data_IF_136949965816
#
_entry.id   IF_136949965816
#
_cell.length_a   1.000
_cell.length_b   1.000
_cell.length_c   1.000
_cell.angle_alpha   90.00
_cell.angle_beta   90.00
_cell.angle_gamma   90.00
#
_symmetry.space_group_name_H-M   'P 1'
#
loop_
_entity.id
_entity.type
_entity.pdbx_description
1 polymer ?
#
# COMPACT_ATOMS: atom_id res chain seq x y z
N UNK A 1 27.38 -10.10 5.76
CA UNK A 1 26.24 -9.38 4.64
C UNK A 1 25.52 -10.02 3.90
N UNK A 2 24.07 -10.30 4.15
CA UNK A 2 23.46 -11.21 3.17
C UNK A 2 23.13 -11.09 1.73
N UNK A 3 23.82 -11.69 0.57
CA UNK A 3 23.55 -10.66 -0.67
C UNK A 3 22.56 -11.53 -1.48
N UNK A 4 22.14 -12.46 -1.23
CA UNK A 4 20.91 -13.30 -1.51
C UNK A 4 20.11 -13.95 -0.64
N UNK A 5 18.94 -14.34 -0.99
CA UNK A 5 17.83 -15.11 -0.85
C UNK A 5 17.58 -15.89 -1.50
N UNK A 6 16.28 -16.62 -0.93
CA UNK A 6 15.66 -17.41 -2.10
C UNK A 6 14.12 -16.96 -2.09
N UNK A 7 13.45 -16.48 -3.09
CA UNK A 7 12.12 -16.51 -2.82
C UNK A 7 10.70 -17.29 -2.96
N UNK A 8 9.78 -17.36 -1.88
CA UNK A 8 8.45 -18.21 -1.92
C UNK A 8 7.22 -17.86 -2.40
N UNK A 9 6.54 -18.29 -2.80
CA UNK A 9 5.15 -18.03 -2.70
C UNK A 9 4.49 -18.94 -1.74
N UNK A 10 3.77 -18.16 -1.03
CA UNK A 10 2.94 -18.92 0.19
C UNK A 10 1.76 -17.98 -0.10
N UNK A 11 0.75 -18.85 -1.01
CA UNK A 11 -0.66 -18.73 -1.51
C UNK A 11 -1.74 -19.37 -0.39
N UNK A 12 -2.41 -20.27 -0.99
CA UNK A 12 -3.17 -21.28 -0.91
C UNK A 12 -3.04 -22.28 -0.20
N UNK A 13 -1.57 -22.59 -1.31
CA UNK A 13 -0.66 -24.04 -0.94
C UNK A 13 0.93 -24.00 0.19
N UNK A 14 1.17 -25.43 0.05
CA UNK A 14 2.34 -24.87 0.68
C UNK A 14 3.68 -24.02 0.15
N UNK A 15 4.53 -23.58 1.04
CA UNK A 15 5.34 -22.90 0.96
C UNK A 15 6.24 -23.47 -1.00
N UNK A 16 5.65 -22.17 -1.72
CA UNK A 16 6.55 -22.94 -3.16
C UNK A 16 7.90 -21.85 -3.60
N UNK A 17 8.98 -22.57 -3.22
CA UNK A 17 10.28 -21.78 -4.17
C UNK A 17 10.08 -21.21 -5.52
N UNK A 18 9.85 -19.97 -5.79
CA UNK A 18 9.77 -19.35 -7.03
C UNK A 18 10.97 -18.60 -8.05
N UNK A 19 11.90 -18.53 -7.06
CA UNK A 19 12.83 -18.13 -8.06
C UNK A 19 14.27 -17.84 -6.45
N UNK A 20 14.99 -17.19 -6.94
CA UNK A 20 16.88 -16.48 -6.36
C UNK A 20 16.89 -14.46 -6.70
N UNK A 21 16.98 -14.16 -5.70
CA UNK A 21 17.29 -13.30 -5.93
C UNK A 21 18.61 -12.60 -5.28
N UNK A 22 19.26 -11.92 -5.81
CA UNK A 22 20.56 -12.00 -5.61
C UNK A 22 21.51 -10.26 -5.17
N UNK A 23 21.98 -9.33 -4.91
CA UNK A 23 22.30 -8.40 -4.65
C UNK A 23 23.85 -8.59 -5.29
N UNK A 24 24.50 -8.00 -6.01
CA UNK A 24 25.99 -8.02 -6.40
C UNK A 24 26.42 -6.68 -6.98
N UNK A 25 27.32 -5.78 -6.36
CA UNK A 25 27.77 -4.38 -6.72
C UNK A 25 26.55 -3.64 -6.71
N UNK A 26 25.73 -3.17 -5.97
CA UNK A 26 24.87 -2.83 -6.18
C UNK A 26 23.59 -2.34 -6.95
N UNK A 27 23.79 -4.16 -7.60
CA UNK A 27 22.72 -4.33 -9.12
C UNK A 27 21.83 -5.55 -8.27
N UNK A 28 20.78 -5.78 -8.36
CA UNK A 28 19.90 -6.89 -7.66
C UNK A 28 19.53 -7.43 -9.43
N UNK A 29 19.62 -8.74 -9.11
CA UNK A 29 19.48 -9.89 -10.16
C UNK A 29 18.26 -10.59 -9.15
N UNK A 30 17.18 -11.47 -10.36
CA UNK A 30 16.48 -12.09 -9.91
C UNK A 30 16.01 -13.14 -10.99
N UNK A 31 16.23 -14.50 -10.70
CA UNK A 31 15.84 -15.33 -11.55
C UNK A 31 14.82 -16.38 -10.91
N UNK A 32 13.54 -16.99 -11.77
CA UNK A 32 12.64 -18.13 -11.53
C UNK A 32 13.75 -19.38 -11.45
N UNK A 33 13.31 -20.32 -10.80
CA UNK A 33 13.32 -21.47 -10.21
C UNK A 33 13.33 -22.58 -11.77
N UNK A 34 13.69 -23.26 -12.04
CA UNK A 34 13.06 -24.30 -13.32
C UNK A 34 11.90 -25.24 -12.28
N UNK A 35 12.24 -25.16 -11.47
CA UNK A 35 11.33 -26.20 -10.77
C UNK A 35 9.59 -25.29 -10.38
N UNK A 36 9.80 -23.69 -10.87
CA UNK A 36 8.30 -23.00 -10.65
C UNK A 36 8.12 -23.06 -12.03
N UNK A 37 9.05 -22.12 -13.05
CA UNK A 37 8.75 -22.48 -14.61
C UNK A 37 7.97 -23.88 -15.18
N UNK A 38 8.53 -24.67 -14.65
CA UNK A 38 7.75 -26.15 -15.25
C UNK A 38 6.51 -26.40 -14.69
N UNK A 39 5.42 -25.68 -12.94
CA UNK A 39 4.86 -25.73 -13.19
C UNK A 39 3.22 -25.40 -13.72
N UNK A 40 1.89 -25.94 -14.06
CA UNK A 40 0.99 -25.91 -14.65
C UNK A 40 0.28 -24.18 -14.06
N UNK A 41 0.58 -23.92 -12.61
CA UNK A 41 -0.29 -23.07 -11.86
C UNK A 41 1.25 -22.30 -11.50
N UNK A 42 2.17 -21.93 -12.31
CA UNK A 42 3.29 -20.62 -12.17
C UNK A 42 2.66 -19.58 -12.80
N UNK A 43 3.21 -18.58 -11.94
CA UNK A 43 2.53 -17.01 -12.78
C UNK A 43 3.94 -16.25 -12.38
N UNK A 44 3.76 -15.27 -13.42
CA UNK A 44 5.23 -14.18 -13.02
C UNK A 44 4.79 -13.23 -11.96
N UNK A 45 5.65 -12.80 -10.95
CA UNK A 45 5.61 -12.12 -9.63
C UNK A 45 5.29 -10.52 -9.88
N UNK A 46 5.79 -10.26 -11.52
CA UNK A 46 5.01 -8.84 -12.09
C UNK A 46 5.10 -9.08 -13.48
N UNK A 47 3.88 -9.11 -14.44
CA UNK A 47 3.42 -10.18 -15.30
C UNK A 47 4.41 -8.34 -16.48
N UNK A 48 4.45 -7.72 -16.31
CA UNK A 48 5.37 -6.54 -16.96
C UNK A 48 6.79 -6.22 -17.06
N UNK A 49 7.52 -6.12 -16.10
CA UNK A 49 9.03 -5.86 -15.79
C UNK A 49 9.47 -7.77 -15.86
N UNK A 50 8.53 -8.65 -15.11
CA UNK A 50 9.43 -9.68 -14.72
C UNK A 50 8.36 -11.18 -15.71
N UNK A 51 8.14 -11.10 -16.52
CA UNK A 51 7.64 -12.04 -16.91
C UNK A 51 8.27 -13.75 -16.68
N UNK A 52 7.27 -14.82 -16.62
CA UNK A 52 7.70 -16.07 -16.91
C UNK A 52 8.32 -16.28 -17.73
N UNK A 53 9.56 -16.01 -18.00
CA UNK A 53 10.59 -17.20 -18.79
C UNK A 53 11.82 -17.56 -17.92
N UNK A 54 12.61 -18.38 -18.27
CA UNK A 54 14.45 -18.79 -18.05
C UNK A 54 14.95 -17.39 -18.50
N UNK A 55 15.49 -16.25 -17.81
CA UNK A 55 16.25 -15.95 -17.86
C UNK A 55 16.55 -15.07 -16.46
N UNK A 56 17.65 -14.19 -16.73
CA UNK A 56 18.28 -13.19 -15.43
C UNK A 56 17.55 -12.32 -15.29
N UNK A 57 16.89 -11.32 -14.77
CA UNK A 57 16.49 -10.30 -14.52
C UNK A 57 17.69 -9.13 -14.00
N UNK A 58 17.73 -8.25 -14.43
CA UNK A 58 18.34 -7.03 -13.33
C UNK A 58 17.52 -5.88 -12.99
N UNK A 59 17.73 -5.85 -11.96
CA UNK A 59 16.88 -4.50 -11.03
C UNK A 59 17.15 -3.29 -12.17
N UNK A 60 16.50 -1.98 -11.95
CA UNK A 60 16.23 -0.80 -12.52
C UNK A 60 17.00 0.18 -11.71
N UNK A 61 16.56 0.03 -10.42
CA UNK A 61 16.92 0.93 -9.42
C UNK A 61 18.43 0.73 -8.30
N UNK A 62 18.05 1.98 -8.10
CA UNK A 62 19.63 1.84 -7.35
C UNK A 62 19.48 0.42 -6.22
N UNK A 63 20.65 0.59 -5.74
CA UNK A 63 20.78 -0.35 -4.16
C UNK A 63 19.99 -1.72 -4.41
N UNK A 64 20.24 -2.31 -6.00
CA UNK A 64 19.39 -3.50 -6.32
C UNK A 64 18.12 -4.00 -6.19
N UNK A 65 16.92 -2.91 -5.69
CA UNK A 65 16.04 -3.20 -5.46
C UNK A 65 14.94 -3.91 -6.22
N UNK A 66 13.92 -4.61 -6.52
CA UNK A 66 13.43 -5.44 -7.56
C UNK A 66 11.82 -4.84 -7.09
N UNK A 67 11.12 -4.02 -7.54
CA UNK A 67 9.61 -3.37 -6.89
C UNK A 67 8.88 -4.44 -6.25
N UNK A 68 8.34 -5.43 -7.37
CA UNK A 68 7.40 -6.58 -6.84
C UNK A 68 8.13 -7.31 -5.48
N UNK A 69 9.34 -7.71 -5.11
CA UNK A 69 9.77 -8.24 -4.23
C UNK A 69 9.99 -7.12 -3.10
N UNK A 70 9.87 -5.53 -3.13
CA UNK A 70 10.14 -4.72 -2.61
C UNK A 70 9.17 -4.54 -1.47
N UNK A 71 7.66 -4.37 -2.30
CA UNK A 71 6.04 -4.29 -2.09
C UNK A 71 6.45 -5.66 -0.77
N UNK A 72 7.02 -6.25 -0.55
CA UNK A 72 7.03 -6.94 0.66
C UNK A 72 8.04 -6.55 2.05
N UNK A 73 8.48 -5.99 1.82
CA UNK A 73 9.71 -4.81 2.45
C UNK A 73 9.19 -4.27 3.75
N UNK A 74 9.81 -4.05 4.85
CA UNK A 74 9.56 -3.16 5.36
C UNK A 74 9.49 -1.61 5.13
N UNK A 75 9.11 -0.97 5.20
CA UNK A 75 9.14 0.79 4.98
C UNK A 75 8.87 1.18 6.30
N UNK A 76 9.15 2.75 5.93
CA UNK A 76 9.46 3.84 6.50
C UNK A 76 9.13 3.61 7.95
N UNK A 77 7.89 3.22 8.34
CA UNK A 77 7.82 3.01 10.30
C UNK A 77 8.18 1.43 10.40
N UNK A 78 8.33 0.63 9.73
CA UNK A 78 8.94 -0.79 9.61
C UNK A 78 10.24 -0.72 10.25
N UNK A 79 11.12 -0.10 9.53
CA UNK A 79 12.12 0.18 9.30
C UNK A 79 12.84 1.31 10.57
N UNK A 80 12.20 1.84 11.20
CA UNK A 80 11.96 2.76 12.42
C UNK A 80 11.69 1.62 13.91
N UNK A 81 10.90 0.88 13.32
CA UNK A 81 10.14 -0.32 14.33
C UNK A 81 11.71 -1.34 14.53
N UNK A 82 12.18 -2.05 13.47
CA UNK A 82 13.25 -2.69 13.37
C UNK A 82 14.87 -2.07 13.98
N UNK A 83 15.10 -1.14 13.78
CA UNK A 83 15.82 -0.36 14.47
C UNK A 83 15.71 0.34 15.71
N UNK A 84 14.72 0.64 16.08
CA UNK A 84 14.31 0.27 17.48
C UNK A 84 14.66 -1.17 18.51
N UNK A 85 14.10 -1.91 17.75
CA UNK A 85 14.31 -3.60 18.54
C UNK A 85 15.43 -4.40 18.28
N UNK A 86 16.04 -3.84 17.51
CA UNK A 86 17.55 -4.74 17.11
C UNK A 86 18.89 -3.82 17.03
N UNK A 87 18.59 -2.54 17.02
CA UNK A 87 19.85 -1.66 17.01
C UNK A 87 20.97 -1.64 16.00
N UNK A 88 20.23 -2.61 15.13
CA UNK A 88 21.30 -2.67 13.60
C UNK A 88 20.79 -2.49 12.38
N UNK A 89 20.91 -1.75 11.44
CA UNK A 89 20.35 -1.76 10.54
C UNK A 89 21.16 -2.92 9.29
N UNK A 90 19.87 -2.94 8.80
CA UNK A 90 20.00 -4.04 7.16
C UNK A 90 20.57 -2.91 6.20
N UNK A 91 22.09 -3.50 5.86
CA UNK A 91 22.88 -2.99 4.94
C UNK A 91 22.41 -3.12 3.61
N UNK A 92 21.44 -3.54 3.00
CA UNK A 92 20.82 -4.15 1.65
C UNK A 92 19.54 -4.61 1.73
N UNK A 93 18.92 -4.48 0.42
CA UNK A 93 17.29 -4.93 0.41
C UNK A 93 16.92 -6.36 0.72
N UNK A 94 18.24 -7.20 0.53
CA UNK A 94 18.12 -8.53 0.70
C UNK A 94 17.59 -8.47 2.30
N UNK A 95 18.40 -8.16 3.23
CA UNK A 95 18.19 -7.86 4.74
C UNK A 95 17.08 -7.30 4.72
N UNK A 96 16.40 -6.55 4.63
CA UNK A 96 15.26 -5.80 4.55
C UNK A 96 13.94 -6.80 4.00
N UNK A 97 14.25 -7.55 2.83
CA UNK A 97 13.17 -8.58 2.86
C UNK A 97 12.77 -9.59 4.03
N UNK A 98 14.47 -10.43 4.65
CA UNK A 98 14.58 -11.17 5.36
C UNK A 98 14.05 -11.02 6.82
N UNK A 99 13.65 -9.34 6.98
CA UNK A 99 13.73 -9.17 7.83
C UNK A 99 12.16 -9.42 8.18
N UNK A 100 11.39 -8.65 7.27
CA UNK A 100 10.14 -8.40 6.58
C UNK A 100 9.27 -10.13 6.33
N UNK A 101 10.21 -11.02 6.21
CA UNK A 101 9.73 -11.99 5.04
C UNK A 101 8.31 -12.63 5.71
N UNK A 102 7.74 -12.90 4.82
CA UNK A 102 5.98 -13.05 5.18
C UNK A 102 4.96 -12.88 5.80
N UNK A 103 5.28 -11.88 6.19
CA UNK A 103 4.56 -10.58 7.10
C UNK A 103 4.19 -9.19 6.52
N UNK A 104 4.59 -9.43 5.25
CA UNK A 104 4.58 -7.78 4.49
C UNK A 104 3.00 -8.00 3.74
N UNK A 105 3.01 -7.34 2.59
CA UNK A 105 1.99 -7.27 1.64
C UNK A 105 2.05 -8.25 0.78
N UNK A 106 0.67 -8.97 0.73
CA UNK A 106 1.05 -10.30 -0.53
C UNK A 106 1.37 -11.67 0.13
N UNK A 107 1.74 -12.25 -1.07
CA UNK A 107 2.11 -13.75 -0.41
C UNK A 107 3.66 -13.97 -0.57
N UNK A 108 4.63 -13.07 -0.73
CA UNK A 108 5.72 -13.60 -0.81
C UNK A 108 6.37 -13.56 0.30
N UNK A 109 7.41 -14.56 0.67
CA UNK A 109 8.32 -14.99 1.78
C UNK A 109 10.06 -14.73 1.05
N UNK A 110 10.61 -14.52 2.14
CA UNK A 110 12.20 -15.17 2.05
C UNK A 110 13.27 -15.35 2.95
N UNK A 111 13.96 -16.65 2.57
CA UNK A 111 14.76 -17.29 3.14
C UNK A 111 16.21 -17.39 2.67
N UNK A 112 17.20 -17.32 3.22
CA UNK A 112 18.69 -17.46 2.96
C UNK A 112 18.67 -18.91 2.46
N UNK A 113 17.72 -19.94 3.12
CA UNK A 113 17.52 -21.63 2.64
C UNK A 113 16.78 -21.88 1.95
N UNK A 114 17.15 -22.41 0.70
CA UNK A 114 16.58 -23.05 -0.22
C UNK A 114 14.94 -23.90 0.38
N UNK A 115 15.25 -24.59 1.47
CA UNK A 115 14.29 -26.02 1.65
C UNK A 115 13.73 -24.90 3.09
N UNK A 116 13.90 -24.22 3.57
CA UNK A 116 12.75 -23.68 5.07
C UNK A 116 12.49 -22.39 4.53
N UNK A 117 11.41 -21.70 5.61
CA UNK A 117 11.52 -20.34 5.45
C UNK A 117 10.59 -20.47 6.66
N UNK A 118 11.19 -19.12 7.31
CA UNK A 118 10.60 -18.98 9.02
C UNK A 118 9.44 -19.07 8.99
N UNK A 119 9.08 -19.67 10.17
CA UNK A 119 7.42 -19.58 10.39
C UNK A 119 6.96 -18.23 10.88
N UNK A 120 5.84 -17.79 10.02
CA UNK A 120 5.53 -16.77 10.42
C UNK A 120 5.03 -16.22 11.71
N UNK A 121 4.41 -17.51 12.33
CA UNK A 121 3.38 -17.39 13.88
C UNK A 121 2.43 -16.87 13.39
N UNK A 122 1.39 -16.85 14.85
CA UNK A 122 0.26 -15.75 14.57
C UNK A 122 0.10 -14.49 14.79
N UNK A 123 -0.54 -13.52 14.24
CA UNK A 123 -0.49 -12.29 14.58
C UNK A 123 -0.92 -11.59 16.41
N UNK A 124 -0.67 -11.13 16.77
CA UNK A 124 -1.07 -10.15 17.81
C UNK A 124 -2.61 -10.07 18.14
N UNK A 125 -3.15 -10.56 19.08
CA UNK A 125 -4.95 -10.29 19.02
C UNK A 125 -5.16 -8.44 19.04
N UNK A 126 -6.20 -8.27 18.77
CA UNK A 126 -6.70 -6.95 18.90
C UNK A 126 -6.46 -6.12 20.15
N UNK A 127 -6.62 -6.84 21.38
CA UNK A 127 -6.63 -6.56 22.68
C UNK A 127 -5.06 -6.04 23.17
N UNK A 128 -3.82 -6.30 21.98
CA UNK A 128 -2.98 -6.17 22.28
C UNK A 128 -2.56 -4.57 21.73
N UNK A 129 -3.39 -4.12 21.21
CA UNK A 129 -3.20 -2.75 20.59
C UNK A 129 -2.76 -1.58 21.68
N UNK A 130 -3.23 -1.85 23.13
CA UNK A 130 -3.19 -0.97 23.97
C UNK A 130 -1.79 -1.06 24.07
N UNK A 131 -1.10 -2.03 24.39
CA UNK A 131 0.17 -2.41 24.62
C UNK A 131 0.99 -1.36 23.57
N UNK A 132 0.84 -1.97 22.32
CA UNK A 132 1.36 -1.34 20.78
C UNK A 132 1.94 0.07 20.88
N UNK A 133 0.94 0.60 21.27
CA UNK A 133 0.41 2.54 21.23
C UNK A 133 1.46 2.65 22.31
N UNK A 134 1.53 2.06 23.37
CA UNK A 134 2.85 2.02 24.37
C UNK A 134 4.44 2.60 24.11
N UNK A 135 4.40 1.30 22.97
CA UNK A 135 5.83 0.87 22.46
C UNK A 135 6.16 1.96 20.88
N UNK A 136 5.06 2.30 20.58
CA UNK A 136 4.97 3.32 19.34
C UNK A 136 5.85 4.70 19.86
N UNK A 137 4.16 5.04 20.68
CA UNK A 137 4.93 6.57 21.32
C UNK A 137 6.34 6.42 21.78
N UNK A 138 7.26 5.24 22.42
CA UNK A 138 8.23 5.19 22.91
C UNK A 138 9.17 5.17 21.73
N UNK A 139 9.16 4.56 20.67
CA UNK A 139 9.49 4.65 19.43
C UNK A 139 9.69 6.40 19.14
N UNK A 140 9.06 6.41 18.40
CA UNK A 140 8.61 7.85 18.31
C UNK A 140 9.15 9.32 19.06
N UNK A 141 9.38 9.34 20.53
CA UNK A 141 10.28 9.94 21.18
C UNK A 141 11.36 9.70 21.17
N UNK A 142 12.13 8.58 20.21
CA UNK A 142 12.92 8.35 20.27
C UNK A 142 14.40 7.49 21.04
N UNK A 143 13.51 7.27 22.25
CA UNK A 143 13.64 6.77 23.21
C UNK A 143 13.86 5.31 22.99
N UNK A 144 15.54 4.66 23.84
CA UNK A 144 15.54 2.98 23.53
C UNK A 144 14.66 2.02 24.20
N UNK A 145 14.32 1.09 23.02
CA UNK A 145 13.21 0.07 24.21
C UNK A 145 14.18 -1.09 25.02
N UNK A 146 13.74 -0.65 26.00
CA UNK A 146 14.13 -1.58 26.97
C UNK A 146 13.39 -3.11 26.97
N UNK A 147 14.26 -3.90 25.93
CA UNK A 147 13.51 -5.23 25.97
C UNK A 147 13.92 -6.38 27.32
N UNK A 148 14.97 -6.05 27.75
CA UNK A 148 15.20 -6.76 29.07
C UNK A 148 14.31 -7.12 29.63
N UNK A 149 13.35 -6.16 30.28
CA UNK A 149 12.07 -6.16 31.02
C UNK A 149 11.14 -6.56 30.74
N UNK A 150 10.94 -6.28 29.18
CA UNK A 150 9.42 -6.53 28.46
C UNK A 150 9.75 -8.16 27.23
N UNK A 151 10.08 -9.11 27.83
CA UNK A 151 11.20 -9.99 26.68
C UNK A 151 10.19 -10.86 25.84
N UNK A 152 8.96 -11.36 25.96
CA UNK A 152 8.44 -12.07 24.96
C UNK A 152 7.40 -11.40 23.93
N UNK A 153 6.11 -10.85 24.64
CA UNK A 153 5.64 -10.08 24.04
C UNK A 153 5.93 -8.74 23.17
N UNK A 154 6.37 -8.02 23.60
CA UNK A 154 7.33 -6.60 22.84
C UNK A 154 7.59 -7.48 21.38
N UNK A 155 8.40 -8.31 21.58
CA UNK A 155 9.24 -9.00 21.08
C UNK A 155 8.46 -9.31 19.20
N UNK A 156 6.85 -10.04 19.73
CA UNK A 156 5.97 -10.01 18.66
C UNK A 156 5.69 -8.81 18.07
N UNK A 157 5.07 -7.94 18.72
CA UNK A 157 4.37 -6.85 18.69
C UNK A 157 5.53 -5.83 17.90
N UNK A 158 5.99 -5.92 18.18
CA UNK A 158 7.84 -5.64 17.28
C UNK A 158 7.66 -5.85 15.86
N UNK A 159 7.75 -7.30 15.64
CA UNK A 159 7.62 -8.40 14.52
C UNK A 159 6.65 -7.74 13.64
N UNK A 160 5.86 -8.29 13.95
CA UNK A 160 4.17 -7.52 13.24
C UNK A 160 4.21 -6.13 12.87
N UNK A 161 4.40 -5.03 14.11
CA UNK A 161 4.60 -3.38 14.15
C UNK A 161 5.54 -3.39 12.65
N UNK A 162 6.44 -4.37 12.65
CA UNK A 162 7.19 -3.65 11.47
C UNK A 162 7.36 -4.10 9.81
N UNK A 163 6.07 -4.93 9.56
CA UNK A 163 5.70 -5.86 8.82
C UNK A 163 5.37 -5.22 7.35
N UNK A 164 4.67 -3.71 7.84
CA UNK A 164 4.05 -3.28 6.59
C UNK A 164 4.78 -1.62 6.01
N UNK A 165 4.59 -1.65 4.99
CA UNK A 165 4.46 -0.62 4.63
C UNK A 165 4.12 0.60 5.29
N UNK A 166 4.29 2.32 4.54
CA UNK A 166 3.68 3.56 5.00
C UNK A 166 4.39 3.91 6.05
N UNK A 167 4.42 5.11 6.48
CA UNK A 167 4.76 5.83 7.24
C UNK A 167 4.68 6.71 8.77
N UNK A 168 3.11 6.27 9.00
CA UNK A 168 2.43 5.99 9.96
C UNK A 168 2.35 4.74 11.12
N UNK A 169 2.17 4.94 11.98
CA UNK A 169 2.59 3.62 13.44
C UNK A 169 1.29 2.94 13.20
N UNK A 170 1.67 1.66 12.56
CA UNK A 170 0.54 0.59 12.27
C UNK A 170 1.31 -0.50 13.07
N UNK A 171 -0.19 -2.11 13.02
CA UNK A 171 0.87 -3.20 13.20
C UNK A 171 -0.48 -3.99 12.96
N UNK A 172 -0.40 -5.35 12.25
CA UNK A 172 -0.61 -6.25 12.37
C UNK A 172 -1.19 -6.95 13.30
N UNK A 173 -2.80 -7.27 13.46
CA UNK A 173 -3.86 -8.09 14.47
C UNK A 173 -4.54 -9.01 14.14
N UNK A 174 -4.58 -9.94 14.81
CA UNK A 174 -5.82 -10.73 14.27
C UNK A 174 -7.18 -10.47 14.77
N UNK A 175 -8.12 -9.69 14.33
CA UNK A 175 -9.51 -9.26 14.97
C UNK A 175 -10.63 -10.07 14.44
N UNK A 176 -11.83 -11.19 15.18
CA UNK A 176 -12.87 -11.85 14.68
C UNK A 176 -11.92 -12.78 13.79
N UNK A 177 -11.51 -13.25 13.93
CA UNK A 177 -10.98 -14.54 12.97
C UNK A 177 -9.85 -14.09 11.82
N UNK A 178 -9.87 -12.97 11.49
CA UNK A 178 -8.84 -12.34 10.18
C UNK A 178 -7.74 -11.35 10.58
N UNK A 179 -7.00 -11.14 9.94
CA UNK A 179 -6.13 -10.41 9.67
C UNK A 179 -6.33 -8.54 9.55
N UNK A 180 -6.09 -8.24 10.26
CA UNK A 180 -6.23 -6.51 10.49
C UNK A 180 -4.97 -5.91 10.60
N UNK A 181 -4.87 -4.83 9.93
CA UNK A 181 -3.93 -3.64 10.08
C UNK A 181 -5.05 -2.81 11.27
N UNK A 182 -4.08 -2.41 12.57
CA UNK A 182 -4.28 -1.37 13.25
C UNK A 182 -3.48 -0.64 12.77
N UNK A 183 -3.86 0.94 12.41
CA UNK A 183 -3.34 1.98 12.21
C UNK A 183 -3.48 3.34 13.19
N UNK A 184 -2.38 3.90 13.93
CA UNK A 184 -2.57 5.20 14.69
C UNK A 184 -2.05 6.45 14.23
N UNK A 185 -2.58 7.41 14.92
CA UNK A 185 -1.89 8.89 14.68
C UNK A 185 -0.71 8.83 15.28
N UNK A 186 0.11 9.59 14.99
CA UNK A 186 1.12 10.70 15.45
C UNK A 186 1.04 11.17 16.03
N UNK A 187 1.85 11.05 17.38
CA UNK A 187 2.01 12.38 18.21
C UNK A 187 2.38 13.28 17.55
N UNK A 188 2.55 13.54 16.80
CA UNK A 188 2.80 15.01 15.95
C UNK A 188 2.14 15.14 15.14
N UNK A 189 0.83 14.59 14.85
CA UNK A 189 -0.11 14.91 13.88
C UNK A 189 -0.76 15.98 14.63
N UNK A 190 -1.37 17.10 13.73
CA UNK A 190 -1.83 18.03 14.34
C UNK A 190 -3.93 17.64 14.26
N UNK A 191 -3.88 16.87 13.59
CA UNK A 191 -5.34 16.38 13.12
C UNK A 191 -5.25 14.88 13.88
N UNK A 192 -6.55 14.69 13.90
CA UNK A 192 -7.09 13.16 14.17
C UNK A 192 -7.42 12.73 12.53
N UNK A 193 -5.96 12.37 11.96
CA UNK A 193 -5.79 11.58 10.54
C UNK A 193 -6.29 10.10 10.66
N UNK A 194 -6.43 9.52 11.60
CA UNK A 194 -7.28 8.06 11.46
C UNK A 194 -8.54 8.35 11.56
N UNK A 195 -9.33 9.10 12.57
CA UNK A 195 -10.89 9.51 12.44
C UNK A 195 -11.24 10.00 10.66
N UNK A 196 -10.45 11.04 10.30
CA UNK A 196 -10.51 11.74 9.24
C UNK A 196 -10.49 10.41 7.89
N UNK A 197 -9.34 9.69 8.16
CA UNK A 197 -9.36 8.25 7.36
C UNK A 197 -10.29 7.58 7.01
N UNK A 198 -11.28 7.14 8.17
CA UNK A 198 -12.41 6.64 8.63
C UNK A 198 -13.74 7.16 8.33
N UNK A 199 -14.02 8.85 8.10
CA UNK A 199 -15.16 8.86 7.91
C UNK A 199 -14.55 9.12 5.99
N UNK A 200 -13.69 9.66 5.42
CA UNK A 200 -13.48 9.73 4.28
C UNK A 200 -13.71 8.55 3.33
N UNK A 201 -13.55 7.26 3.99
CA UNK A 201 -14.20 6.20 3.41
C UNK A 201 -15.35 6.16 2.96
N UNK A 202 -16.42 6.78 3.87
CA UNK A 202 -17.96 6.47 3.98
C UNK A 202 -18.29 7.41 2.51
N UNK A 203 -17.47 8.79 2.47
CA UNK A 203 -17.56 9.25 1.09
C UNK A 203 -16.98 8.49 -0.23
N UNK A 204 -15.96 7.49 -0.06
CA UNK A 204 -15.19 6.77 -1.50
C UNK A 204 -16.77 6.01 -1.56
N UNK A 205 -17.05 5.35 -0.69
CA UNK A 205 -18.73 4.53 -0.62
C UNK A 205 -19.48 5.29 -1.28
N UNK A 206 -19.80 6.48 -1.10
CA UNK A 206 -21.24 7.05 -1.37
C UNK A 206 -21.06 7.21 -3.04
N UNK A 207 -19.69 7.15 -3.43
CA UNK A 207 -19.69 7.99 -5.09
C UNK A 207 -19.46 6.34 -5.87
N UNK A 208 -19.08 5.30 -4.72
CA UNK A 208 -18.95 4.19 -5.95
C UNK A 208 -17.84 3.66 -5.78
N UNK A 209 -16.72 4.21 -5.39
CA UNK A 209 -15.41 3.75 -4.63
C UNK A 209 -15.18 2.48 -3.79
N UNK A 210 -15.04 1.47 -4.01
CA UNK A 210 -14.84 0.06 -2.83
C UNK A 210 -13.68 -0.11 -2.11
N UNK A 211 -13.85 0.67 -1.04
CA UNK A 211 -13.19 0.48 0.44
C UNK A 211 -12.59 -0.36 0.81
N UNK A 212 -11.26 -1.10 1.79
CA UNK A 212 -11.81 -2.21 2.36
C UNK A 212 -12.82 -1.77 4.01
N UNK A 213 -12.63 -2.90 4.11
CA UNK A 213 -13.61 -2.71 5.52
C UNK A 213 -12.83 -2.36 6.24
N UNK A 214 -13.54 -1.57 7.01
CA UNK A 214 -12.64 -0.69 8.24
C UNK A 214 -13.93 -1.08 9.35
N UNK A 215 -13.17 -0.31 10.60
CA UNK A 215 -13.95 -0.37 11.89
C UNK A 215 -12.76 0.78 12.54
N UNK A 216 -13.58 1.96 13.14
CA UNK A 216 -13.08 2.99 14.31
C UNK A 216 -13.31 2.53 15.82
N UNK A 217 -12.28 2.32 16.15
CA UNK A 217 -12.22 1.99 18.20
C UNK A 217 -11.39 3.55 18.68
N UNK A 218 -11.83 3.70 19.84
CA UNK A 218 -11.15 4.06 20.61
C UNK A 218 -10.09 3.14 21.52
N UNK A 219 -8.99 3.73 21.91
CA UNK A 219 -8.05 2.59 23.03
C UNK A 219 -8.05 3.67 23.96
N UNK A 220 -8.14 3.76 24.89
CA UNK A 220 -7.49 4.48 26.11
C UNK A 220 -7.60 6.32 25.52
N UNK A 221 -8.07 6.78 24.75
CA UNK A 221 -8.43 8.22 24.13
C UNK A 221 -7.38 8.12 23.03
N UNK A 222 -7.21 7.22 22.49
CA UNK A 222 -5.94 7.02 20.83
C UNK A 222 -7.49 6.13 19.70
N UNK A 223 -7.33 7.11 18.86
CA UNK A 223 -8.09 6.96 17.50
C UNK A 223 -7.64 5.47 17.34
N UNK A 224 -7.70 4.17 16.81
CA UNK A 224 -7.50 3.46 16.44
C UNK A 224 -8.33 2.94 14.86
N UNK A 225 -7.72 3.11 14.00
CA UNK A 225 -8.27 2.47 12.32
C UNK A 225 -8.16 0.96 12.34
N UNK A 226 -9.04 0.02 12.58
CA UNK A 226 -8.78 -1.62 12.08
C UNK A 226 -9.29 -1.14 10.27
N UNK A 227 -8.44 -1.65 9.64
CA UNK A 227 -8.57 -1.71 7.78
C UNK A 227 -8.29 -3.54 7.80
N UNK A 228 -9.04 -4.25 7.42
CA UNK A 228 -9.29 -5.97 7.13
C UNK A 228 -8.42 -6.09 6.21
N UNK A 229 -7.23 -7.23 6.14
CA UNK A 229 -6.32 -7.10 4.97
C UNK A 229 -7.12 -7.83 4.02
N UNK A 230 -7.25 -7.19 2.80
CA UNK A 230 -7.77 -7.57 1.54
C UNK A 230 -6.84 -8.65 0.78
N UNK A 231 -5.36 -8.47 1.20
CA UNK A 231 -4.50 -9.97 0.24
C UNK A 231 -4.49 -10.93 1.61
N UNK A 232 -5.48 -11.48 2.13
CA UNK A 232 -5.58 -12.45 2.83
C UNK A 232 -7.68 -12.86 2.92
N UNK A 233 -7.40 -14.01 2.22
CA UNK A 233 -9.30 -14.16 2.27
C UNK A 233 -9.41 -15.95 3.08
N UNK A 234 -9.79 -16.87 2.86
CA UNK A 234 -10.18 -18.15 3.69
C UNK A 234 -9.37 -19.38 2.62
N UNK A 235 -9.06 -18.64 1.99
CA UNK A 235 -8.02 -19.94 0.97
C UNK A 235 -6.54 -19.22 1.34
N UNK A 236 -6.10 -18.68 2.17
CA UNK A 236 -5.12 -18.19 2.19
C UNK A 236 -4.79 -16.31 1.64
N UNK A 237 -3.20 -16.62 1.31
CA UNK A 237 -2.75 -15.68 0.96
C UNK A 237 -2.80 -15.16 -0.25
N UNK A 238 -2.77 -13.76 -1.06
CA UNK A 238 -2.81 -13.07 -2.54
C UNK A 238 -2.03 -12.53 -2.77
N UNK A 239 -1.12 -13.11 -3.90
CA UNK A 239 -0.47 -12.00 -4.46
C UNK A 239 -0.49 -10.68 -4.93
N UNK A 240 0.13 -9.53 -4.48
CA UNK A 240 -0.16 -8.58 -4.20
C UNK A 240 0.87 -7.93 -5.22
N UNK A 241 0.59 -6.94 -5.99
CA UNK A 241 1.69 -5.91 -6.58
C UNK A 241 1.27 -4.66 -6.88
N UNK A 242 1.86 -3.73 -6.39
CA UNK A 242 1.74 -1.81 -6.02
C UNK A 242 1.94 -1.42 -7.61
N UNK A 243 1.39 -0.56 -8.07
CA UNK A 243 1.52 0.54 -9.51
C UNK A 243 2.97 0.60 -9.57
N UNK A 244 3.35 1.23 -8.45
CA UNK A 244 4.59 1.70 -8.13
C UNK A 244 5.71 0.63 -8.89
N UNK A 245 5.48 -0.69 -8.30
CA UNK A 245 6.83 -1.62 -9.22
C UNK A 245 6.16 -2.22 -10.32
N UNK A 246 5.08 -1.87 -10.95
CA UNK A 246 4.90 -2.29 -12.28
C UNK A 246 4.95 -1.13 -12.93
N UNK A 247 4.96 -0.05 -12.47
CA UNK A 247 5.58 1.41 -13.85
C UNK A 247 7.29 1.36 -13.42
N UNK A 248 7.72 0.43 -12.63
CA UNK A 248 9.03 0.13 -12.53
C UNK A 248 9.81 1.45 -11.90
N UNK A 249 9.31 2.00 -11.09
CA UNK A 249 9.11 3.28 -10.55
C UNK A 249 11.35 3.69 -10.34
N UNK A 250 12.00 2.54 -9.65
CA UNK A 250 13.65 2.40 -9.45
C UNK A 250 14.25 3.21 -10.84
N UNK A 251 13.19 3.12 -12.05
CA UNK A 251 14.22 4.19 -13.19
C UNK A 251 13.76 5.54 -12.83
N UNK A 252 13.23 5.80 -12.16
CA UNK A 252 12.45 7.26 -11.98
C UNK A 252 13.66 7.70 -10.43
N UNK A 253 14.60 8.58 -10.71
CA UNK A 253 15.25 9.57 -9.63
C UNK A 253 13.81 10.35 -9.10
N UNK A 254 14.11 10.74 -7.68
CA UNK A 254 13.07 11.02 -7.27
C UNK A 254 13.47 12.53 -7.83
N UNK A 255 14.23 13.08 -8.39
CA UNK A 255 14.75 14.61 -8.49
C UNK A 255 13.92 14.88 -9.96
N UNK A 256 13.59 13.56 -10.76
CA UNK A 256 12.63 13.83 -12.22
C UNK A 256 11.21 14.33 -12.09
N UNK A 257 11.02 15.55 -11.49
CA UNK A 257 10.10 16.24 -11.47
C UNK A 257 9.01 16.51 -12.43
N UNK A 258 9.86 15.75 -13.42
CA UNK A 258 9.17 15.74 -14.98
C UNK A 258 8.14 14.67 -15.91
N UNK A 259 9.16 13.13 -14.89
CA UNK A 259 8.46 11.83 -14.93
C UNK A 259 7.50 11.49 -13.77
N UNK A 260 6.46 12.15 -13.78
CA UNK A 260 5.73 11.89 -12.92
C UNK A 260 4.79 10.39 -13.42
N UNK A 261 4.57 9.78 -12.18
CA UNK A 261 3.63 8.68 -12.59
C UNK A 261 1.70 9.23 -12.55
N UNK A 262 1.05 9.16 -13.51
CA UNK A 262 0.11 8.90 -13.95
C UNK A 262 -1.31 8.18 -13.70
N UNK A 263 -2.45 9.01 -13.06
CA UNK A 263 -3.62 7.46 -13.11
C UNK A 263 -4.24 7.09 -14.72
N UNK A 264 -3.53 7.61 -15.44
CA UNK A 264 -3.56 7.48 -16.89
C UNK A 264 -2.37 6.22 -17.34
N UNK A 265 -1.59 6.07 -17.04
CA UNK A 265 -0.71 5.08 -16.64
C UNK A 265 -1.33 3.99 -15.81
N UNK A 266 -2.05 4.03 -14.88
CA UNK A 266 -2.69 3.09 -13.98
C UNK A 266 -3.88 2.61 -14.88
N UNK A 267 -4.37 3.10 -15.85
CA UNK A 267 -5.40 2.85 -16.71
C UNK A 267 -4.89 2.07 -17.83
N UNK A 268 -3.92 2.73 -18.27
CA UNK A 268 -2.66 1.59 -19.16
C UNK A 268 -2.41 0.23 -18.64
N UNK A 269 -2.06 0.18 -17.33
CA UNK A 269 -1.54 -1.23 -16.54
C UNK A 269 -2.79 -2.03 -16.45
N UNK A 270 -3.69 -1.50 -15.98
CA UNK A 270 -5.06 -2.05 -16.25
C UNK A 270 -5.43 -3.24 -16.74
N UNK A 271 -4.97 -2.13 -18.29
CA UNK A 271 -5.91 -2.63 -19.53
C UNK A 271 -4.96 -3.99 -20.48
N UNK A 272 -3.45 -3.76 -19.87
CA UNK A 272 -2.81 -5.23 -19.75
C UNK A 272 -2.80 -6.50 -18.99
N UNK A 273 -3.36 -5.96 -17.99
CA UNK A 273 -3.22 -7.33 -16.96
C UNK A 273 -4.65 -7.72 -16.22
N UNK A 274 -5.56 -7.35 -16.28
CA UNK A 274 -6.72 -7.37 -15.74
C UNK A 274 -7.78 -7.94 -16.62
N UNK A 275 -8.77 -8.80 -16.27
CA UNK A 275 -9.95 -9.66 -16.95
C UNK A 275 -10.76 -8.85 -17.42
N UNK A 276 -10.99 -7.22 -16.76
CA UNK A 276 -12.25 -6.70 -17.14
C UNK A 276 -11.56 -5.12 -17.14
N UNK A 277 -10.86 -4.84 -18.37
CA UNK A 277 -10.52 -3.23 -18.03
C UNK A 277 -11.74 -2.38 -18.11
N UNK A 278 -12.48 -2.88 -19.03
CA UNK A 278 -13.71 -1.73 -19.01
C UNK A 278 -14.77 -1.91 -17.55
N UNK A 279 -14.67 -2.55 -16.96
CA UNK A 279 -14.93 -1.82 -14.92
C UNK A 279 -13.84 -1.24 -14.70
N UNK A 280 -12.26 -2.14 -14.78
CA UNK A 280 -11.51 -1.45 -13.77
C UNK A 280 -11.04 0.25 -14.52
N UNK A 281 -11.11 0.62 -15.62
CA UNK A 281 -10.27 1.98 -16.16
C UNK A 281 -11.36 2.80 -15.55
N UNK A 282 -12.28 2.69 -15.99
CA UNK A 282 -13.46 3.66 -15.25
C UNK A 282 -13.34 3.71 -13.55
N UNK A 283 -13.05 2.86 -13.25
CA UNK A 283 -12.81 2.73 -11.24
C UNK A 283 -11.93 3.94 -11.20
N UNK A 284 -10.50 3.27 -11.57
CA UNK A 284 -9.50 4.16 -11.85
C UNK A 284 -9.49 6.22 -12.25
N UNK A 285 -10.75 6.22 -13.07
CA UNK A 285 -11.31 7.69 -12.96
C UNK A 285 -12.16 8.43 -12.06
N UNK A 286 -12.56 7.41 -11.57
CA UNK A 286 -13.37 7.67 -9.96
C UNK A 286 -13.06 7.63 -9.23
N UNK A 287 -11.37 6.95 -8.81
CA UNK A 287 -10.83 7.22 -7.91
C UNK A 287 -9.63 8.46 -8.06
N UNK A 288 -9.57 8.72 -9.15
CA UNK A 288 -8.61 9.83 -9.86
C UNK A 288 -9.59 11.56 -9.43
N UNK A 289 -10.49 10.97 -9.86
CA UNK A 289 -11.79 12.83 -9.66
C UNK A 289 -11.78 12.60 -7.68
N UNK A 290 -12.08 11.70 -7.21
CA UNK A 290 -12.46 11.47 -5.74
C UNK A 290 -11.28 12.14 -5.18
N UNK A 291 -10.38 11.73 -5.28
CA UNK A 291 -8.97 12.21 -4.94
C UNK A 291 -8.64 13.27 -4.93
N UNK A 292 -8.93 13.76 -6.13
CA UNK A 292 -9.06 15.69 -6.68
C UNK A 292 -10.00 16.28 -5.61
N UNK A 293 -10.78 15.96 -5.80
CA UNK A 293 -12.59 16.97 -5.04
C UNK A 293 -12.53 16.98 -3.39
N UNK A 294 -11.13 15.90 -3.17
CA UNK A 294 -11.05 15.76 -1.19
C UNK A 294 -9.94 16.42 -0.88
N UNK A 295 -9.32 16.77 -2.14
CA UNK A 295 -7.78 17.20 -1.93
C UNK A 295 -6.81 16.50 -1.22
N UNK A 296 -6.62 14.99 -1.66
CA UNK A 296 -5.77 14.24 -1.39
C UNK A 296 -4.79 14.01 -2.17
N UNK A 297 -3.57 15.01 -2.37
CA UNK A 297 -2.56 15.15 -2.66
C UNK A 297 -1.32 14.40 -2.51
N UNK A 298 -1.17 13.26 -1.83
CA UNK A 298 -0.29 12.28 -0.78
C UNK A 298 -0.27 11.51 -2.13
N UNK A 299 -1.96 11.05 -2.68
CA UNK A 299 -2.03 9.53 -3.23
C UNK A 299 -0.67 9.53 -4.46
N UNK A 300 -0.36 8.90 -4.12
CA UNK A 300 0.87 8.16 -4.97
C UNK A 300 1.09 6.71 -5.67
N UNK A 301 1.56 6.44 -6.34
CA UNK A 301 1.80 5.04 -7.05
C UNK A 301 1.90 4.06 -5.71
N UNK A 302 1.90 3.70 -4.73
CA UNK A 302 2.16 2.50 -4.18
C UNK A 302 1.29 2.67 -3.39
N UNK A 303 0.06 3.46 -3.31
CA UNK A 303 -1.57 3.99 -3.23
C UNK A 303 -2.68 2.76 -3.63
N UNK A 304 -1.99 2.63 -4.69
CA UNK A 304 -2.55 1.96 -5.38
C UNK A 304 -1.96 0.36 -6.14
N UNK A 305 -2.63 -0.63 -6.18
CA UNK A 305 -2.13 -1.76 -6.48
C UNK A 305 -3.32 -2.74 -7.13
N UNK A 306 -2.70 -4.19 -7.28
CA UNK A 306 -3.33 -5.15 -8.36
C UNK A 306 -3.03 -6.55 -7.23
N UNK A 307 -4.31 -7.01 -7.47
CA UNK A 307 -4.24 -8.56 -6.27
C UNK A 307 -4.47 -9.73 -7.90
N UNK A 308 -3.92 -10.50 -7.88
CA UNK A 308 -3.97 -11.75 -8.72
C UNK A 308 -4.88 -12.40 -8.38
N UNK A 309 -5.32 -12.46 -9.73
CA UNK A 309 -6.99 -13.20 -9.31
C UNK A 309 -6.58 -14.92 -9.01
N UNK A 310 -7.61 -15.95 -8.49
CA UNK A 310 -7.05 -17.00 -8.08
C UNK A 310 -7.80 -17.66 -9.36
N UNK A 311 -7.03 -18.73 -9.96
CA UNK A 311 -7.59 -19.82 -10.97
C UNK A 311 -6.75 -19.18 -11.99
N UNK A 312 -6.70 -17.70 -12.35
CA UNK A 312 -6.57 -17.10 -13.72
C UNK A 312 -5.19 -16.11 -13.36
N UNK A 313 -4.45 -16.16 -14.40
CA UNK A 313 -3.41 -15.41 -14.91
C UNK A 313 -3.65 -13.49 -14.98
N UNK A 314 -4.56 -13.08 -14.42
CA UNK A 314 -4.78 -12.19 -14.64
C UNK A 314 -5.07 -11.74 -13.24
N UNK A 315 -5.52 -10.00 -13.23
CA UNK A 315 -5.19 -9.39 -11.59
C UNK A 315 -6.43 -8.55 -11.77
N UNK A 316 -7.13 -8.62 -10.27
CA UNK A 316 -7.93 -7.39 -9.99
C UNK A 316 -7.64 -6.32 -9.38
N UNK A 317 -8.00 -5.25 -9.44
CA UNK A 317 -7.26 -3.93 -8.87
C UNK A 317 -7.97 -4.11 -7.68
N UNK A 318 -7.14 -3.24 -6.49
CA UNK A 318 -7.42 -3.91 -4.86
C UNK A 318 -8.26 -2.71 -4.51
N UNK A 319 -8.52 -3.09 -3.09
CA UNK A 319 -9.67 -2.14 -2.60
C UNK A 319 -8.59 -1.01 -2.88
N UNK A 320 -9.58 0.60 -2.67
CA UNK A 320 -9.07 2.06 -2.74
C UNK A 320 -8.39 2.27 -1.18
N UNK A 321 -7.50 2.44 -0.60
CA UNK A 321 -6.97 2.42 0.77
C UNK A 321 -5.97 3.48 1.00
N UNK A 322 -5.63 4.51 1.61
CA UNK A 322 -4.92 5.98 2.15
C UNK A 322 -5.79 6.61 1.40
N UNK A 323 -7.16 6.63 1.33
CA UNK A 323 -8.03 8.19 1.16
C UNK A 323 -8.15 9.52 2.08
N UNK A 324 -6.84 9.85 1.93
CA UNK A 324 -7.27 10.95 3.74
C UNK A 324 -6.85 12.53 3.03
N UNK A 325 -8.13 13.25 3.12
CA UNK A 325 -7.34 14.42 2.46
C UNK A 325 -6.62 15.67 3.26
N UNK A 326 -5.47 16.25 2.62
CA UNK A 326 -4.07 16.53 3.25
C UNK A 326 -4.61 18.33 3.32
N UNK A 327 -4.26 19.05 4.93
CA UNK A 327 -4.66 20.33 5.25
C UNK A 327 -3.78 21.39 4.57
N UNK A 328 -3.95 21.45 3.12
CA UNK A 328 -2.76 22.41 2.18
C UNK A 328 -3.77 23.22 1.19
N UNK A 329 -3.01 23.92 0.73
CA UNK A 329 -3.33 25.27 0.15
C UNK A 329 -2.87 24.96 -1.36
N UNK A 330 -1.82 23.39 -1.64
CA UNK A 330 -1.67 23.34 -2.88
C UNK A 330 -2.61 22.47 -3.87
N UNK A 331 -2.52 22.58 -5.16
CA UNK A 331 -3.32 21.99 -5.43
C UNK A 331 -2.49 20.70 -6.49
N UNK A 332 -0.99 20.52 -6.18
CA UNK A 332 -0.47 19.64 -6.78
C UNK A 332 -0.85 18.58 -5.88
N UNK A 333 -0.83 17.34 -6.98
CA UNK A 333 -0.99 15.83 -6.50
C UNK A 333 0.15 15.34 -6.79
N UNK A 334 0.59 14.18 -6.15
CA UNK A 334 2.12 13.53 -6.14
C UNK A 334 1.70 12.44 -7.90
N UNK A 335 0.18 12.66 -8.05
CA UNK A 335 0.08 11.38 -9.15
C UNK A 335 -0.45 12.53 -10.77
N UNK A 336 -0.03 12.22 -11.57
CA UNK A 336 -0.38 12.87 -12.77
C UNK A 336 -1.79 12.78 -13.29
N UNK A 337 -2.66 13.64 -13.08
CA UNK A 337 -4.19 13.44 -13.20
C UNK A 337 -4.84 13.95 -14.86
N UNK A 338 -3.55 14.44 -15.73
CA UNK A 338 -4.20 14.39 -17.28
C UNK A 338 -2.92 15.35 -17.85
N UNK A 339 -2.92 16.07 -18.67
CA UNK A 339 -2.54 16.80 -20.27
C UNK A 339 -1.52 17.59 -19.10
N UNK A 340 -2.48 18.62 -18.50
CA UNK A 340 -1.88 20.13 -17.39
C UNK A 340 -1.03 19.14 -16.25
N UNK A 341 -0.49 17.61 -16.55
CA UNK A 341 0.42 17.49 -15.00
C UNK A 341 -0.49 16.98 -14.06
N UNK A 342 0.02 17.46 -13.01
CA UNK A 342 -0.53 16.98 -11.55
C UNK A 342 -1.27 18.47 -10.97
N UNK A 343 -2.11 18.82 -11.58
CA UNK A 343 -2.63 20.22 -11.24
C UNK A 343 -4.46 19.68 -11.11
N UNK A 344 -4.64 19.95 -9.87
CA UNK A 344 -6.47 19.74 -10.02
C UNK A 344 -7.40 20.90 -10.68
N UNK A 345 -7.36 20.28 -11.80
CA UNK A 345 -8.62 21.91 -12.73
C UNK A 345 -9.82 20.61 -13.60
N UNK A 346 -10.71 21.01 -13.62
CA UNK A 346 -11.65 20.27 -14.79
C UNK A 346 -10.80 20.22 -15.89
N UNK A 347 -10.72 20.98 -16.93
CA UNK A 347 -10.27 20.67 -17.91
C UNK A 347 -8.59 19.61 -17.97
N UNK A 348 -8.22 19.56 -17.19
CA UNK A 348 -7.26 18.67 -16.80
C UNK A 348 -7.73 17.19 -16.10
N UNK A 349 -8.48 16.66 -15.32
CA UNK A 349 -9.27 16.00 -15.17
C UNK A 349 -10.10 14.99 -16.20
N UNK A 350 -10.25 16.14 -17.35
CA UNK A 350 -11.17 15.40 -18.73
C UNK A 350 -10.21 14.89 -19.36
N UNK A 351 -8.84 15.67 -19.80
CA UNK A 351 -8.08 15.78 -20.72
C UNK A 351 -7.62 14.13 -21.58
N UNK A 352 -7.34 13.70 -20.70
CA UNK A 352 -7.31 11.87 -20.82
C UNK A 352 -8.33 11.32 -20.77
N UNK A 353 -10.10 11.51 -20.52
CA UNK A 353 -10.97 10.59 -20.59
C UNK A 353 -10.71 8.90 -21.13
N UNK A 354 -10.39 8.75 -22.66
CA UNK A 354 -9.80 8.16 -23.39
C UNK A 354 -9.12 7.08 -22.74
N UNK A 355 -8.11 7.14 -21.78
CA UNK A 355 -7.10 6.82 -21.69
C UNK A 355 -8.04 5.17 -20.62
N UNK A 356 -8.84 5.99 -19.66
CA UNK A 356 -10.18 5.42 -19.12
C UNK A 356 -10.95 4.83 -19.74
N UNK A 357 -11.48 4.66 -20.93
CA UNK A 357 -11.95 4.15 -21.89
C UNK A 357 -14.00 4.75 -21.63
N UNK A 358 -13.35 6.19 -21.06
CA UNK A 358 -14.78 7.12 -21.08
C UNK A 358 -15.05 8.08 -22.48
N UNK A 359 -15.66 8.50 -22.71
CA UNK A 359 -16.43 9.58 -23.73
C UNK A 359 -15.53 10.94 -22.67
N UNK A 360 -15.66 12.13 -23.40
CA UNK A 360 -15.43 13.30 -23.08
C UNK A 360 -16.59 13.83 -22.15
N UNK A 361 -18.25 13.19 -22.34
CA UNK A 361 -19.39 13.55 -21.54
C UNK A 361 -19.42 12.78 -20.43
N UNK A 362 -18.98 11.71 -20.62
CA UNK A 362 -19.23 10.39 -19.54
C UNK A 362 -18.07 11.00 -18.44
N UNK A 363 -16.93 11.62 -18.57
CA UNK A 363 -15.81 12.07 -17.59
C UNK A 363 -16.36 13.25 -17.02
N UNK A 364 -17.27 14.26 -17.69
CA UNK A 364 -17.64 15.47 -17.29
C UNK A 364 -18.91 14.63 -15.94
N UNK A 365 -19.60 13.82 -16.40
CA UNK A 365 -20.92 13.64 -15.39
C UNK A 365 -20.33 12.62 -14.59
N UNK A 366 -19.30 12.46 -14.91
CA UNK A 366 -18.71 11.56 -13.46
C UNK A 366 -18.04 12.65 -12.24
N UNK A 367 -17.32 13.38 -12.37
CA UNK A 367 -17.13 15.16 -11.97
C UNK A 367 -18.46 15.54 -10.99
N UNK A 368 -18.94 16.25 -12.40
CA UNK A 368 -20.44 16.57 -11.75
C UNK A 368 -21.43 15.56 -10.42
N UNK A 369 -21.24 14.21 -11.35
CA UNK A 369 -21.92 13.28 -10.14
C UNK A 369 -20.73 13.55 -8.69
N UNK A 370 -19.86 13.10 -8.56
CA UNK A 370 -19.16 12.63 -7.27
C UNK A 370 -18.82 14.77 -6.49
N UNK A 371 -18.92 15.70 -7.43
CA UNK A 371 -19.55 17.02 -6.42
C UNK A 371 -20.98 17.58 -5.99
N UNK A 372 -21.71 16.68 -6.31
CA UNK A 372 -23.25 16.65 -5.71
C UNK A 372 -23.33 15.47 -5.04
N UNK A 373 -22.36 14.54 -4.60
CA UNK A 373 -22.57 13.58 -3.54
C UNK A 373 -21.72 14.27 -2.82
N UNK A 374 -20.62 14.58 -2.83
CA UNK A 374 -19.60 15.22 -1.91
C UNK A 374 -20.02 16.75 -1.07
N UNK A 375 -21.20 17.62 -1.73
CA UNK A 375 -21.56 18.91 -1.20
C UNK A 375 -21.12 18.38 0.32
N UNK A 376 -21.97 17.47 0.70
CA UNK A 376 -22.54 18.06 2.50
C UNK A 376 -21.28 17.01 3.14
N UNK A 377 -19.92 16.99 2.09
CA UNK A 377 -19.04 16.19 3.28
C UNK A 377 -18.80 16.35 5.08
N UNK A 378 -18.99 17.25 5.46
CA UNK A 378 -18.96 18.12 6.70
C UNK A 378 -20.21 17.41 7.64
N UNK A 379 -21.15 17.18 7.05
CA UNK A 379 -22.10 16.30 8.06
C UNK A 379 -21.43 14.69 8.03
N UNK A 380 -21.10 13.94 7.01
CA UNK A 380 -20.61 12.90 7.17
C UNK A 380 -18.73 12.96 8.66
N UNK A 381 -18.13 14.07 8.13
CA UNK A 381 -17.16 14.21 9.00
C UNK A 381 -17.87 14.22 10.61
N UNK A 382 -19.10 15.30 10.54
CA UNK A 382 -19.63 15.39 11.69
C UNK A 382 -19.85 13.89 12.21
N UNK A 383 -20.79 12.93 11.55
CA UNK A 383 -21.68 11.84 12.14
C UNK A 383 -20.88 11.11 12.53
N UNK A 384 -19.21 10.69 12.07
CA UNK A 384 -18.06 10.01 12.35
C UNK A 384 -16.79 10.67 13.69
N UNK A 385 -17.66 11.83 14.38
CA UNK A 385 -16.65 12.68 15.33
C UNK A 385 -15.01 12.97 15.11
N UNK A 386 -15.32 13.50 14.16
CA UNK A 386 -14.02 14.44 13.27
C UNK A 386 -14.73 15.52 13.58
N UNK A 387 -13.41 16.25 14.50
CA UNK A 387 -13.95 17.34 15.29
C UNK A 387 -14.20 19.27 14.38
N UNK A 388 -14.95 19.86 15.23
CA UNK A 388 -14.94 21.19 14.01
C UNK A 388 -13.42 21.59 13.76
N UNK A 389 -12.94 21.68 14.74
CA UNK A 389 -10.89 21.99 14.16
C UNK A 389 -10.70 21.38 13.10
N UNK A 390 -10.36 20.10 13.31
CA UNK A 390 -9.98 19.07 11.99
C UNK A 390 -11.06 19.56 10.87
N UNK A 391 -12.34 19.82 10.65
CA UNK A 391 -13.23 19.95 9.53
C UNK A 391 -12.85 21.32 9.02
N UNK A 392 -13.04 22.56 10.29
CA UNK A 392 -12.54 23.62 9.82
C UNK A 392 -10.97 23.75 8.72
N UNK A 393 -9.92 23.14 9.27
CA UNK A 393 -8.63 22.91 8.82
C UNK A 393 -8.85 21.88 7.43
N UNK A 394 -9.92 21.72 6.94
CA UNK A 394 -9.54 20.55 5.40
C UNK A 394 -10.70 21.35 4.74
N UNK A 395 -11.18 22.47 4.95
CA UNK A 395 -12.27 23.06 4.47
C UNK A 395 -11.70 23.61 2.97
N UNK A 396 -10.02 23.99 3.32
CA UNK A 396 -9.43 24.52 2.07
C UNK A 396 -9.21 23.13 0.89
N UNK A 397 -9.08 22.09 1.44
CA UNK A 397 -8.98 20.61 0.62
C UNK A 397 -10.25 20.48 -0.30
N UNK A 398 -11.37 20.64 0.08
CA UNK A 398 -12.36 19.75 -0.46
C UNK A 398 -12.84 20.60 -1.87
N UNK A 399 -13.36 20.44 -2.74
CA UNK A 399 -14.23 20.74 -3.73
C UNK A 399 -13.87 21.70 -4.81
N UNK A 400 -12.02 21.85 -4.81
CA UNK A 400 -11.23 22.91 -5.34
C UNK A 400 -11.14 22.66 -7.06
N UNK A 401 -11.45 21.83 -7.25
CA UNK A 401 -11.74 21.46 -9.03
C UNK A 401 -12.50 22.59 -9.69
N UNK A 402 -11.11 23.93 -10.40
CA UNK A 402 -11.84 24.81 -11.18
C UNK A 402 -11.66 24.60 -12.76
#
# INVERSE_FOLDING_TARGET
>A
MTSNCYVFVVDEHEPRICGKYTIQDGVGYFVYGQSWLSRKDAYPLDPINYPLIDTTFQSPAQHGAIGVLSDSAPDSWGRQVHMAAHQQQPENEVEWLLVGSGRGAGCLAFSPSRNKIKSFGTPPDFNEVATFIQIADTIEAGTPLDLSNHPKEWTRLLEYGSSMGGAKPKIVVTHEGKEWIAKLNRKTDTLDVVKIEFATRELAVSVGITPPTMQLHDINGHSVLLIERFDRDALGRRHYISVHSLLNAGRIREDDSKTSYSYGQVADLSRRICADPRQIAPEIYRRMVFNALIGNTDDHARNHGFLKNRGNNDYLLAPAFDMSPQPRSSHVHSLGLGDEGRIAKHSNLISQAKRFLLTKEQAIAEIDRQINLLADWRTVYEQHNVSALDIRMLEQSFLRVK
#
